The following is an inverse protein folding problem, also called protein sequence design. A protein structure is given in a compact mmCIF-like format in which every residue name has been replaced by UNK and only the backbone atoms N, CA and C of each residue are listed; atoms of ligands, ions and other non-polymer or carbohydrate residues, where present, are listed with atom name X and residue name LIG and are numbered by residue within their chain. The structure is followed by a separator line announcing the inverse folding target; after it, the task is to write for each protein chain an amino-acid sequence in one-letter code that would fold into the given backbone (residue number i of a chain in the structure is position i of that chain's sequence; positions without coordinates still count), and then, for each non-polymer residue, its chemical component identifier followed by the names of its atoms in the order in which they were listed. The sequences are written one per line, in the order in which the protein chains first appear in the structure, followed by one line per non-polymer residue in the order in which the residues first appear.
data_IF_356768512181
#
_entry.id   IF_356768512181
#
_cell.length_a   1.000
_cell.length_b   1.000
_cell.length_c   1.000
_cell.angle_alpha   90.00
_cell.angle_beta   90.00
_cell.angle_gamma   90.00
#
_symmetry.space_group_name_H-M   'P 1'
#
loop_
_entity.id
_entity.type
_entity.pdbx_description
1 polymer ?
#
# COMPACT_ATOMS: atom_id res chain seq x y z
N UNK A 1 -12.51 -0.32 -22.19
CA UNK A 1 -12.49 -1.70 -20.82
C UNK A 1 -12.39 -0.59 -20.04
N UNK A 2 -11.12 0.33 -19.94
CA UNK A 2 -10.57 1.15 -18.25
C UNK A 2 -11.73 1.94 -18.63
N UNK A 3 -12.62 2.61 -18.90
CA UNK A 3 -14.21 4.02 -18.63
C UNK A 3 -14.89 2.65 -17.52
N UNK A 4 -15.10 1.34 -17.81
CA UNK A 4 -15.85 0.54 -17.82
C UNK A 4 -15.84 0.27 -15.78
N UNK A 5 -14.43 -0.07 -15.87
CA UNK A 5 -13.29 -0.38 -15.04
C UNK A 5 -13.76 0.95 -13.73
N UNK A 6 -13.07 2.30 -13.95
CA UNK A 6 -13.86 3.16 -13.19
C UNK A 6 -15.09 3.29 -12.84
N UNK A 7 -16.07 3.74 -13.95
CA UNK A 7 -17.14 3.32 -13.24
C UNK A 7 -17.67 2.64 -11.81
N UNK A 8 -17.24 1.53 -12.19
CA UNK A 8 -17.80 0.16 -11.31
C UNK A 8 -17.31 0.59 -10.26
N UNK A 9 -15.58 0.91 -9.96
CA UNK A 9 -14.93 0.59 -8.71
C UNK A 9 -15.99 1.86 -8.09
N UNK A 10 -16.33 2.78 -8.68
CA UNK A 10 -16.41 4.10 -8.04
C UNK A 10 -17.98 4.25 -7.62
N UNK A 11 -18.63 3.50 -8.20
CA UNK A 11 -20.61 2.83 -7.86
C UNK A 11 -20.35 2.07 -6.92
N UNK A 12 -18.82 1.31 -6.48
CA UNK A 12 -19.03 0.15 -5.33
C UNK A 12 -18.10 1.07 -4.01
N UNK A 13 -17.42 1.91 -4.31
CA UNK A 13 -16.81 2.82 -3.42
C UNK A 13 -18.09 4.11 -2.53
N UNK A 14 -18.91 4.59 -3.78
CA UNK A 14 -19.75 5.12 -2.78
C UNK A 14 -21.18 4.16 -2.28
N UNK A 15 -21.87 3.57 -3.02
CA UNK A 15 -22.70 2.41 -2.73
C UNK A 15 -21.62 1.92 -1.29
N UNK A 16 -20.42 1.62 -0.86
CA UNK A 16 -20.04 1.05 0.56
C UNK A 16 -19.59 2.00 1.01
N UNK A 17 -19.92 3.37 0.61
CA UNK A 17 -19.70 4.65 1.73
C UNK A 17 -18.20 4.58 2.38
N UNK A 18 -16.79 4.19 1.32
CA UNK A 18 -15.96 3.76 1.76
C UNK A 18 -15.26 5.51 1.18
N UNK A 19 -14.67 5.99 2.74
CA UNK A 19 -13.95 7.35 2.17
C UNK A 19 -12.40 7.06 1.83
N UNK A 20 -11.74 6.14 2.22
CA UNK A 20 -10.52 5.35 1.40
C UNK A 20 -10.56 3.92 1.25
N UNK A 21 -10.37 3.56 -0.09
CA UNK A 21 -10.26 2.40 -0.14
C UNK A 21 -9.20 2.03 -1.30
N UNK A 22 -9.15 0.85 -1.76
CA UNK A 22 -8.05 0.18 -2.90
C UNK A 22 -8.79 -0.72 -3.86
N UNK A 23 -7.86 -0.62 -5.29
CA UNK A 23 -8.91 -1.83 -5.79
C UNK A 23 -8.20 -3.07 -5.27
N UNK A 24 -8.38 -4.17 -5.33
CA UNK A 24 -8.02 -5.33 -5.06
C UNK A 24 -7.06 -5.75 -5.38
N UNK A 25 -5.88 -6.72 -4.99
CA UNK A 25 -4.47 -7.36 -5.81
C UNK A 25 -4.61 -8.44 -5.99
N UNK A 26 -4.46 -8.30 -7.41
CA UNK A 26 -4.17 -10.13 -7.95
C UNK A 26 -3.40 -10.85 -7.21
N UNK A 27 -3.76 -11.59 -6.43
CA UNK A 27 -2.80 -12.40 -5.35
C UNK A 27 -1.85 -13.47 -6.56
N UNK A 28 -2.56 -14.14 -8.02
CA UNK A 28 -1.24 -14.41 -8.38
C UNK A 28 0.33 -13.88 -9.42
N UNK A 29 -0.71 -12.34 -9.62
CA UNK A 29 0.09 -12.25 -10.85
C UNK A 29 1.28 -10.63 -9.84
N UNK A 30 0.62 -10.16 -8.13
CA UNK A 30 0.71 -9.25 -8.11
C UNK A 30 2.21 -9.64 -6.58
N UNK A 31 2.84 -8.48 -6.34
CA UNK A 31 4.14 -9.00 -5.41
C UNK A 31 2.78 -8.19 -3.81
N UNK A 32 2.10 -9.19 -3.14
CA UNK A 32 1.38 -9.14 -2.05
C UNK A 32 2.11 -8.67 -0.92
N UNK A 33 2.48 -7.86 -0.21
CA UNK A 33 3.14 -7.95 0.98
C UNK A 33 2.15 -8.12 2.49
N UNK A 34 0.95 -7.22 2.07
CA UNK A 34 0.26 -7.10 3.29
C UNK A 34 -1.28 -7.96 2.94
N UNK A 35 -1.60 -9.33 3.36
CA UNK A 35 -2.56 -10.18 2.97
C UNK A 35 -3.92 -9.52 3.10
N UNK A 36 -4.67 -8.55 3.38
CA UNK A 36 -5.53 -7.49 3.30
C UNK A 36 -5.58 -7.05 2.51
N UNK A 37 -4.39 -6.85 0.91
CA UNK A 37 -4.81 -5.65 0.30
C UNK A 37 -4.97 -6.55 -0.81
N UNK A 38 -4.92 -7.78 -0.97
CA UNK A 38 -4.94 -9.21 -1.83
C UNK A 38 -7.00 -9.26 -2.04
N UNK A 39 -6.96 -9.31 -3.62
CA UNK A 39 -8.25 -9.54 -3.64
C UNK A 39 -9.17 -10.86 -2.78
N UNK A 40 -10.06 -10.52 -2.27
CA UNK A 40 -11.31 -11.79 -2.40
C UNK A 40 -12.20 -12.30 -3.04
N UNK A 41 -12.08 -13.63 -3.82
CA UNK A 41 -12.63 -14.29 -4.62
C UNK A 41 -14.37 -14.23 -3.91
N UNK A 42 -15.43 -13.90 -4.98
CA UNK A 42 -16.27 -14.00 -4.74
C UNK A 42 -16.99 -12.75 -3.46
N UNK A 43 -15.98 -11.69 -3.37
CA UNK A 43 -16.39 -10.54 -2.71
C UNK A 43 -16.40 -9.76 -3.57
N UNK A 44 -17.47 -8.23 -2.83
CA UNK A 44 -17.34 -7.20 -3.50
C UNK A 44 -16.43 -5.71 -2.98
N UNK A 45 -16.99 -6.27 -1.99
CA UNK A 45 -15.52 -5.69 -1.19
C UNK A 45 -15.05 -6.66 0.12
N UNK A 46 -13.86 -6.14 1.13
CA UNK A 46 -13.53 -6.32 2.01
C UNK A 46 -13.20 -5.25 3.24
N UNK A 47 -13.14 -5.32 4.56
CA UNK A 47 -12.74 -4.62 5.15
C UNK A 47 -11.76 -5.33 6.14
N UNK A 48 -11.83 -6.51 6.41
CA UNK A 48 -10.72 -7.37 7.23
C UNK A 48 -10.29 -8.37 7.08
N UNK A 49 -9.58 -9.19 7.38
CA UNK A 49 -8.67 -10.13 7.22
C UNK A 49 -8.87 -11.00 8.13
N UNK A 50 -8.66 -13.00 8.17
CA UNK A 50 -8.58 -13.71 9.03
C UNK A 50 -7.00 -14.29 8.78
N UNK A 51 -6.15 -13.99 9.84
CA UNK A 51 -5.14 -15.04 9.60
C UNK A 51 -4.86 -15.52 10.89
N UNK A 52 -4.35 -16.78 11.27
CA UNK A 52 -4.26 -17.61 12.52
C UNK A 52 -2.88 -18.04 12.75
N UNK A 53 -1.88 -17.95 11.39
CA UNK A 53 -0.33 -18.50 11.46
C UNK A 53 0.36 -17.15 11.02
N UNK A 54 1.72 -17.30 11.63
CA UNK A 54 2.71 -16.28 11.30
C UNK A 54 2.83 -15.25 11.95
N UNK A 55 3.51 -14.03 12.29
CA UNK A 55 3.84 -13.33 13.29
C UNK A 55 2.99 -12.20 13.51
N UNK A 56 1.96 -11.99 12.39
CA UNK A 56 0.64 -10.96 12.82
C UNK A 56 -0.62 -11.89 12.82
N UNK A 57 -1.67 -11.96 13.73
CA UNK A 57 -2.33 -12.41 13.76
C UNK A 57 -3.65 -11.99 13.81
N UNK A 58 -4.63 -11.75 12.65
CA UNK A 58 -6.05 -11.49 12.96
C UNK A 58 -7.00 -12.65 13.19
N UNK A 59 -7.29 -11.93 13.96
CA UNK A 59 -8.81 -13.11 14.31
C UNK A 59 -9.93 -11.76 14.66
N UNK A 60 -11.15 -12.43 15.08
CA UNK A 60 -12.26 -11.77 15.09
C UNK A 60 -12.32 -11.05 16.31
N UNK A 61 -11.49 -10.50 17.20
CA UNK A 61 -11.17 -9.84 18.02
C UNK A 61 -10.46 -8.72 17.80
N UNK A 62 -9.86 -8.80 16.65
CA UNK A 62 -8.41 -7.78 16.11
C UNK A 62 -9.27 -6.54 15.45
N UNK A 63 -9.21 -4.99 16.06
CA UNK A 63 -9.95 -3.76 16.00
C UNK A 63 -8.74 -3.08 15.14
N UNK A 64 -7.71 -3.24 15.14
CA UNK A 64 -6.44 -2.58 14.45
C UNK A 64 -5.56 -2.73 12.61
N UNK A 65 -5.14 -2.21 12.35
CA UNK A 65 -4.42 -2.35 11.40
C UNK A 65 -3.28 -3.53 11.35
N UNK A 66 -2.83 -3.87 10.45
CA UNK A 66 -3.64 -4.38 8.97
C UNK A 66 -4.70 -5.80 9.62
N UNK A 67 -5.28 -5.53 10.28
CA UNK A 67 -5.99 -6.70 10.39
C UNK A 67 -7.53 -6.64 9.82
N UNK A 68 -8.41 -4.96 10.19
CA UNK A 68 -9.16 -3.84 10.18
C UNK A 68 -9.28 -2.83 9.28
N UNK A 69 -10.28 -2.21 8.33
CA UNK A 69 -10.11 -0.59 8.23
C UNK A 69 -8.59 -0.06 8.10
N UNK A 70 -7.96 -1.54 6.73
CA UNK A 70 -6.67 -0.69 6.27
C UNK A 70 -6.44 -1.04 5.02
N UNK A 71 -5.80 -0.19 4.38
CA UNK A 71 -5.37 -0.33 2.70
C UNK A 71 -3.83 -0.01 2.78
N UNK A 72 -3.03 0.28 1.88
CA UNK A 72 -1.90 0.02 1.82
C UNK A 72 -1.34 1.76 0.75
N UNK A 73 -0.16 3.00 1.02
CA UNK A 73 -0.62 3.65 0.42
C UNK A 73 0.29 3.48 -1.30
N UNK A 74 -0.20 2.11 -1.65
CA UNK A 74 0.56 1.55 -3.08
C UNK A 74 -0.51 2.18 -3.97
N UNK A 75 -1.74 1.95 -3.92
CA UNK A 75 -2.88 1.84 -4.72
C UNK A 75 -4.08 2.78 -3.67
N UNK A 76 -3.87 3.54 -3.16
CA UNK A 76 -5.28 4.02 -2.74
C UNK A 76 -6.01 5.34 -3.34
N UNK A 77 -7.32 4.69 -2.81
CA UNK A 77 -8.13 5.89 -3.46
C UNK A 77 -9.20 6.76 -2.31
N UNK A 78 -8.73 7.97 -2.00
CA UNK A 78 -9.58 8.91 -1.17
C UNK A 78 -11.28 10.00 -1.99
N UNK A 79 -11.76 9.85 -0.93
CA UNK A 79 -12.67 10.76 -1.15
C UNK A 79 -12.15 12.14 -0.90
N UNK A 80 -12.66 12.93 -1.44
CA UNK A 80 -12.68 14.68 -1.39
C UNK A 80 -12.37 14.46 0.11
N UNK A 81 -12.99 14.84 0.88
CA UNK A 81 -12.47 14.80 2.87
C UNK A 81 -11.33 14.10 3.32
N UNK A 82 -11.47 12.73 3.06
CA UNK A 82 -10.04 11.86 3.15
C UNK A 82 -8.84 12.53 2.74
N UNK A 83 -8.54 12.68 1.26
CA UNK A 83 -8.11 13.28 0.00
C UNK A 83 -6.87 14.79 1.29
N UNK A 84 -8.07 15.64 1.81
CA UNK A 84 -7.42 16.54 2.37
C UNK A 84 -6.85 16.79 3.42
N UNK A 85 -6.80 15.85 4.61
CA UNK A 85 -6.63 15.24 5.60
C UNK A 85 -5.10 14.16 5.50
N UNK A 86 -5.37 13.34 4.15
CA UNK A 86 -4.45 12.44 3.55
C UNK A 86 -2.75 13.59 3.48
N UNK A 87 -3.52 13.90 2.97
CA UNK A 87 -2.38 15.77 2.17
C UNK A 87 -1.84 16.31 3.29
N UNK A 88 -2.15 16.50 4.20
CA UNK A 88 -1.31 17.00 4.99
C UNK A 88 -0.45 16.27 5.90
N UNK A 89 -1.15 15.19 5.75
CA UNK A 89 0.04 13.54 6.47
C UNK A 89 0.96 14.02 5.45
N UNK A 90 0.62 13.73 4.28
CA UNK A 90 1.53 13.01 3.17
C UNK A 90 2.75 14.24 3.41
N UNK A 91 2.75 15.48 3.03
CA UNK A 91 4.08 16.88 3.12
C UNK A 91 4.65 16.90 4.45
N UNK A 92 4.54 16.35 5.86
CA UNK A 92 4.86 16.00 6.73
C UNK A 92 5.90 14.92 7.02
N UNK A 93 5.58 13.57 5.80
CA UNK A 93 6.22 12.37 5.98
C UNK A 93 6.13 11.57 4.71
N UNK A 94 7.65 12.30 3.49
CA UNK A 94 7.49 11.94 2.26
C UNK A 94 8.18 10.17 2.36
N UNK A 95 8.87 9.62 3.64
CA UNK A 95 9.68 8.84 3.30
C UNK A 95 9.14 7.36 3.50
N UNK A 96 9.08 6.37 2.61
CA UNK A 96 8.79 5.23 2.72
C UNK A 96 7.70 4.80 3.11
N UNK A 97 6.44 5.78 3.48
CA UNK A 97 5.02 5.80 3.65
C UNK A 97 4.66 4.86 4.74
N UNK A 98 5.00 4.10 5.05
CA UNK A 98 5.18 2.80 5.82
C UNK A 98 4.43 3.19 7.31
N UNK A 99 4.77 3.99 7.66
CA UNK A 99 4.19 5.02 8.73
C UNK A 99 2.60 5.76 8.51
N UNK A 100 3.04 6.02 7.44
CA UNK A 100 1.19 6.61 6.77
C UNK A 100 0.73 5.51 6.56
N UNK A 101 0.94 4.88 5.79
CA UNK A 101 -0.51 3.24 5.98
C UNK A 101 -0.66 3.03 7.04
N UNK A 102 -0.71 3.07 8.34
CA UNK A 102 -0.91 2.70 9.48
C UNK A 102 -1.86 4.05 9.82
N UNK A 103 -1.82 5.08 10.02
CA UNK A 103 -2.80 6.32 10.18
C UNK A 103 -3.61 7.27 9.23
N UNK A 104 -3.49 6.42 7.63
CA UNK A 104 -4.46 7.19 7.09
C UNK A 104 -6.26 6.95 7.27
N UNK A 105 -6.47 5.48 7.90
CA UNK A 105 -7.89 5.51 8.40
C UNK A 105 -7.93 6.04 9.79
N UNK A 106 -7.03 7.83 9.97
CA UNK A 106 -7.56 8.89 10.74
C UNK A 106 -8.52 9.94 9.90
N UNK A 107 -7.67 9.64 8.73
CA UNK A 107 -9.03 10.59 7.43
C UNK A 107 -10.08 10.18 7.13
N UNK A 108 -10.09 9.13 7.49
CA UNK A 108 -11.47 8.09 7.02
C UNK A 108 -13.09 8.54 7.43
N UNK A 109 -13.14 9.75 8.14
CA UNK A 109 -14.30 10.27 8.63
C UNK A 109 -15.27 9.48 9.11
N UNK A 110 -14.87 9.08 10.87
CA UNK A 110 -15.42 8.38 11.40
C UNK A 110 -14.94 7.07 11.63
N UNK A 111 -15.65 5.85 11.53
CA UNK A 111 -15.03 4.49 12.08
C UNK A 111 -14.59 3.58 10.84
N UNK A 112 -13.06 3.87 10.55
CA UNK A 112 -12.03 3.47 9.77
C UNK A 112 -12.49 1.38 9.46
N UNK A 113 -13.05 0.95 10.17
CA UNK A 113 -13.51 -0.32 9.80
C UNK A 113 -14.79 -0.49 9.63
N UNK A 114 -15.40 0.64 9.04
CA UNK A 114 -16.66 0.76 8.20
C UNK A 114 -15.80 1.49 6.72
N UNK A 115 -15.72 2.46 7.04
CA UNK A 115 -14.96 3.28 5.63
C UNK A 115 -14.07 3.10 5.29
N UNK A 116 -12.82 1.89 5.26
CA UNK A 116 -11.68 1.35 4.80
C UNK A 116 -12.10 -0.02 4.38
N UNK A 117 -11.42 -0.13 3.10
CA UNK A 117 -11.56 -1.26 2.58
C UNK A 117 -11.10 -1.41 1.37
N UNK A 118 -10.88 -2.23 0.68
CA UNK A 118 -10.36 -3.13 -0.31
C UNK A 118 -11.63 -3.89 -1.50
N UNK A 119 -11.66 -3.41 -2.87
CA UNK A 119 -12.81 -3.36 -3.62
C UNK A 119 -12.34 -4.54 -4.35
N UNK A 120 -13.04 -5.77 -3.92
CA UNK A 120 -12.57 -7.05 -4.49
C UNK A 120 -12.95 -7.18 -6.45
N UNK A 121 -13.95 -6.47 -6.06
CA UNK A 121 -15.18 -7.03 -7.98
C UNK A 121 -13.82 -6.11 -8.54
N UNK A 122 -13.29 -4.95 -8.05
CA UNK A 122 -12.09 -4.43 -9.16
C UNK A 122 -10.48 -4.51 -9.09
N UNK A 123 -9.81 -4.98 -9.83
CA UNK A 123 -8.63 -5.42 -9.44
C UNK A 123 -7.62 -5.10 -10.61
N UNK A 124 -6.40 -5.08 -9.06
CA UNK A 124 -5.28 -4.44 -10.25
C UNK A 124 -4.00 -5.73 -9.69
N UNK A 125 -3.10 -5.60 -10.69
CA UNK A 125 -2.14 -6.06 -11.01
C UNK A 125 -0.53 -5.43 -10.38
N UNK A 126 -0.21 -5.66 -9.24
CA UNK A 126 1.27 -4.63 -8.46
C UNK A 126 2.56 -5.58 -8.81
N UNK A 127 3.10 -4.67 -9.61
CA UNK A 127 4.52 -5.30 -9.74
C UNK A 127 5.91 -5.20 -9.28
N UNK A 128 5.11 -4.68 -7.83
CA UNK A 128 6.04 -4.76 -7.06
C UNK A 128 7.70 -4.11 -7.34
N UNK A 129 7.73 -3.24 -8.45
CA UNK A 129 8.77 -2.36 -8.92
C UNK A 129 9.29 -1.15 -8.06
N UNK A 130 10.04 -1.81 -7.36
CA UNK A 130 10.91 -0.51 -6.72
C UNK A 130 11.39 0.90 -7.25
N UNK A 131 10.62 1.82 -6.58
CA UNK A 131 11.10 2.87 -6.81
C UNK A 131 12.48 3.83 -6.52
N UNK A 132 12.50 3.55 -5.47
CA UNK A 132 14.05 3.43 -4.91
C UNK A 132 14.49 2.49 -4.29
N UNK A 133 16.24 2.53 -4.53
CA UNK A 133 16.86 1.67 -4.75
C UNK A 133 17.13 0.45 -5.03
N UNK A 134 16.37 0.19 -6.30
CA UNK A 134 16.67 -0.62 -7.30
C UNK A 134 17.47 -0.46 -8.29
N UNK A 135 18.60 -1.63 -8.53
CA UNK A 135 19.08 -1.94 -10.52
C UNK A 135 17.71 -2.93 -11.36
N UNK A 136 16.74 -2.13 -12.42
CA UNK A 136 16.05 -2.76 -13.01
C UNK A 136 16.83 -4.05 -13.96
N UNK A 137 17.38 -4.77 -13.38
CA UNK A 137 17.24 -5.98 -14.29
C UNK A 137 15.85 -6.56 -15.35
N UNK A 138 15.93 -5.91 -16.52
CA UNK A 138 15.02 -6.17 -17.63
C UNK A 138 15.02 -7.43 -18.03
N UNK A 139 15.26 -8.75 -16.87
CA UNK A 139 15.41 -10.33 -17.78
C UNK A 139 14.53 -10.92 -17.17
N UNK A 140 13.27 -10.40 -16.82
CA UNK A 140 12.03 -10.72 -16.33
C UNK A 140 10.46 -11.06 -16.84
N UNK A 141 11.11 -10.47 -18.36
CA UNK A 141 9.83 -9.84 -19.48
C UNK A 141 10.40 -10.72 -20.93
N UNK A 142 11.43 -11.31 -21.11
CA UNK A 142 11.48 -12.16 -22.86
C UNK A 142 11.85 -13.70 -22.16
N UNK A 143 10.96 -14.48 -22.29
CA UNK A 143 10.90 -15.76 -23.09
C UNK A 143 10.37 -15.92 -24.76
N UNK A 144 11.43 -16.17 -25.13
CA UNK A 144 11.84 -16.81 -26.11
C UNK A 144 11.93 -15.66 -27.36
N UNK A 145 13.15 -15.34 -27.96
CA UNK A 145 13.57 -16.10 -29.42
C UNK A 145 15.38 -15.85 -29.86
N UNK A 146 15.93 -16.48 -30.28
CA UNK A 146 16.83 -17.19 -31.19
C UNK A 146 18.37 -15.94 -31.37
N UNK A 147 19.42 -16.08 -30.79
CA UNK A 147 20.70 -16.26 -31.31
C UNK A 147 20.58 -14.97 -32.69
N UNK A 148 21.79 -14.28 -32.19
CA UNK A 148 22.94 -13.85 -33.62
C UNK A 148 24.00 -12.71 -32.84
N UNK A 149 25.48 -12.92 -33.13
CA UNK A 149 26.50 -12.90 -32.04
C UNK A 149 27.04 -11.43 -33.14
N UNK A 150 27.22 -10.05 -33.20
CA UNK A 150 28.43 -9.53 -33.34
C UNK A 150 28.24 -8.68 -32.54
N UNK A 151 28.83 -7.66 -31.64
CA UNK A 151 30.33 -7.33 -32.45
C UNK A 151 30.71 -5.94 -31.97
N UNK A 152 31.69 -5.47 -30.97
CA UNK A 152 32.57 -3.93 -30.77
C UNK A 152 31.96 -3.35 -29.89
N UNK A 153 33.13 -3.47 -29.00
CA UNK A 153 33.36 -2.35 -27.40
C UNK A 153 33.08 -0.91 -27.77
N UNK A 154 32.49 -0.53 -26.59
CA UNK A 154 33.40 0.59 -25.94
C UNK A 154 32.61 1.00 -24.29
N UNK A 155 33.20 1.40 -23.38
CA UNK A 155 33.12 1.43 -22.20
C UNK A 155 32.31 1.14 -21.37
N UNK A 156 32.98 0.04 -20.66
CA UNK A 156 32.69 -0.46 -19.35
C UNK A 156 32.81 0.53 -18.14
N UNK A 157 31.65 1.28 -17.92
CA UNK A 157 31.59 1.37 -16.63
C UNK A 157 30.86 0.84 -15.93
N UNK A 158 30.86 -0.56 -15.69
CA UNK A 158 30.40 -1.55 -14.50
C UNK A 158 30.11 -0.97 -13.20
N UNK A 159 28.95 -0.12 -13.49
CA UNK A 159 27.99 0.04 -12.27
C UNK A 159 27.80 -0.87 -11.41
N UNK A 160 28.89 -0.99 -10.71
CA UNK A 160 28.84 -2.34 -9.47
C UNK A 160 27.28 -2.85 -9.12
N UNK A 161 26.62 -3.43 -9.16
CA UNK A 161 25.15 -3.47 -9.03
C UNK A 161 24.88 -3.79 -7.69
N UNK A 162 25.22 -2.56 -6.52
CA UNK A 162 24.80 -2.73 -5.26
C UNK A 162 23.24 -3.14 -5.24
N UNK A 163 22.93 -4.33 -4.34
CA UNK A 163 21.64 -4.47 -4.45
C UNK A 163 20.86 -3.41 -2.61
N UNK A 164 20.86 -2.50 -3.07
CA UNK A 164 20.63 -1.24 -1.68
C UNK A 164 19.48 -2.02 -1.26
N UNK A 165 18.76 -2.59 -1.51
CA UNK A 165 17.29 -3.41 -0.67
C UNK A 165 17.48 -3.22 0.88
N UNK A 166 18.33 -3.67 1.45
CA UNK A 166 18.72 -3.88 3.08
C UNK A 166 18.65 -2.18 3.32
N UNK A 167 19.79 -1.58 2.62
CA UNK A 167 19.89 0.27 3.62
C UNK A 167 18.54 0.70 3.10
N UNK A 168 17.48 0.32 2.35
CA UNK A 168 16.08 1.18 2.26
C UNK A 168 15.45 0.09 3.49
N UNK A 169 15.09 -0.65 3.52
CA UNK A 169 14.71 -1.66 4.11
C UNK A 169 15.35 -1.17 5.61
N UNK A 170 16.25 -1.12 6.31
CA UNK A 170 17.28 -0.12 7.04
C UNK A 170 17.05 1.27 7.62
N UNK A 171 16.64 2.35 6.65
CA UNK A 171 16.09 3.54 6.46
C UNK A 171 14.65 3.75 6.81
N UNK A 172 13.79 2.92 5.96
CA UNK A 172 12.27 2.68 6.23
C UNK A 172 12.06 2.57 7.73
N UNK A 173 12.53 1.40 8.20
CA UNK A 173 12.35 1.39 9.79
C UNK A 173 13.19 1.95 10.58
N UNK A 174 14.28 2.75 10.45
CA UNK A 174 14.41 3.89 11.36
C UNK A 174 13.41 5.36 11.29
N UNK A 175 13.18 6.06 9.83
CA UNK A 175 12.17 6.57 9.66
C UNK A 175 10.76 6.79 10.08
N UNK A 176 10.11 5.10 10.07
CA UNK A 176 9.00 4.25 11.12
C UNK A 176 9.18 4.88 12.11
N UNK A 177 9.87 4.26 13.07
CA UNK A 177 10.71 4.83 14.48
C UNK A 177 10.61 6.70 14.70
N UNK A 178 10.58 7.35 13.93
CA UNK A 178 10.46 8.54 13.85
C UNK A 178 9.47 8.98 14.16
N UNK A 179 8.81 8.93 12.88
CA UNK A 179 7.58 8.89 12.51
C UNK A 179 6.46 8.47 13.87
N UNK A 180 6.33 7.38 14.03
CA UNK A 180 5.59 7.08 15.92
C UNK A 180 6.19 8.20 17.17
N UNK A 181 7.49 8.16 16.95
CA UNK A 181 7.61 9.20 17.97
C UNK A 181 7.04 11.24 17.79
N UNK A 182 6.95 11.03 16.59
CA UNK A 182 6.75 12.49 16.31
C UNK A 182 4.72 12.42 16.57
N UNK A 183 4.39 11.65 15.87
CA UNK A 183 2.76 10.99 16.14
C UNK A 183 2.23 11.16 17.77
N UNK A 184 3.07 10.65 18.65
CA UNK A 184 3.11 10.00 20.13
C UNK A 184 3.10 11.91 20.50
N UNK A 185 4.42 12.35 20.45
CA UNK A 185 4.22 13.51 20.46
C UNK A 185 3.20 14.89 20.35
N UNK A 186 2.83 14.73 19.17
CA UNK A 186 1.54 15.80 18.08
C UNK A 186 0.30 15.05 19.28
N UNK A 187 0.27 13.74 19.42
CA UNK A 187 -0.87 13.82 20.60
C UNK A 187 -1.08 14.21 21.58
N UNK A 188 0.10 14.00 22.22
CA UNK A 188 0.64 14.78 23.43
C UNK A 188 0.28 16.18 23.37
N UNK A 189 0.93 16.85 22.90
CA UNK A 189 0.65 18.52 22.57
C UNK A 189 -0.68 18.70 22.55
N UNK A 190 -1.66 18.13 21.98
CA UNK A 190 -3.01 18.51 21.16
C UNK A 190 -4.17 18.29 22.48
N UNK A 191 -4.21 19.15 23.30
CA UNK A 191 -5.17 18.95 24.67
C UNK A 191 -6.85 18.49 24.30
N UNK A 192 -6.84 18.57 23.04
CA UNK A 192 -8.58 19.02 22.75
C UNK A 192 -8.57 17.06 21.21
N UNK A 193 -7.48 16.86 21.41
CA UNK A 193 -7.28 15.22 20.63
C UNK A 193 -8.16 14.41 21.37
N UNK A 194 -8.78 13.11 21.14
CA UNK A 194 -9.51 12.31 21.48
C UNK A 194 -9.21 10.82 20.24
N UNK A 195 -8.57 9.65 21.10
CA UNK A 195 -8.36 8.97 19.79
C UNK A 195 -9.57 8.35 19.47
N UNK A 196 -10.19 8.05 18.14
CA UNK A 196 -11.56 7.38 18.01
C UNK A 196 -10.77 6.00 17.63
N UNK A 197 -9.83 5.64 17.96
CA UNK A 197 -9.80 4.23 17.55
C UNK A 197 -8.58 3.38 19.06
#
# INVERSE_FOLDING_TARGET
MIKSFYFRYLSIVKEEGLEISQPGLDPTESEVYHPITARCENSKVHRRIYKYKGGLRCDGNSTDPPCIGWVELMAPVFSRSAWRCSWYMIQNDLIHAWGLDVQLGYCAQGDRKKNVGVVDAEYIVHYGLPTLGGVVNASSSARNETNHKSGVSQDSLESDGVDNRGKVRMKSSVEMKRFKERWKKAVKDDRCWVDPY
#
